data_IF_555599216970
#
_entry.id   IF_555599216970
#
_cell.length_a   1.000
_cell.length_b   1.000
_cell.length_c   1.000
_cell.angle_alpha   90.00
_cell.angle_beta   90.00
_cell.angle_gamma   90.00
#
_symmetry.space_group_name_H-M   'P 1'
#
loop_
_entity.id
_entity.type
_entity.pdbx_description
1 polymer ?
#
# COMPACT_ATOMS: atom_id res chain seq x y z
N UNK A 1 -20.27 12.19 24.92
CA UNK A 1 -19.28 13.19 25.15
C UNK A 1 -19.23 13.58 24.33
N UNK A 2 -18.89 14.74 24.89
CA UNK A 2 -18.60 16.64 23.64
C UNK A 2 -17.79 17.23 24.98
N UNK A 3 -16.58 18.32 23.82
CA UNK A 3 -15.80 19.38 24.59
C UNK A 3 -14.42 18.53 24.90
N UNK A 4 -13.65 17.69 24.34
CA UNK A 4 -12.53 16.98 24.24
C UNK A 4 -11.52 17.69 22.84
N UNK A 5 -10.54 17.96 23.45
CA UNK A 5 -9.32 18.76 22.62
C UNK A 5 -8.64 17.71 21.65
N UNK A 6 -9.32 17.46 19.80
CA UNK A 6 -8.44 16.43 19.31
C UNK A 6 -7.93 15.18 20.21
N UNK A 7 -9.41 14.08 20.47
CA UNK A 7 -9.41 12.70 21.41
C UNK A 7 -8.53 12.01 20.09
N UNK A 8 -7.41 11.73 20.21
CA UNK A 8 -6.55 10.59 19.38
C UNK A 8 -6.38 9.24 19.85
N UNK A 9 -7.15 8.83 20.96
CA UNK A 9 -6.81 7.73 21.28
C UNK A 9 -7.31 7.33 22.25
N UNK A 10 -8.07 6.12 22.76
CA UNK A 10 -8.99 6.02 23.78
C UNK A 10 -8.83 4.74 24.39
N UNK A 11 -8.63 4.22 25.84
CA UNK A 11 -8.11 2.76 25.89
C UNK A 11 -9.38 2.62 27.56
N UNK A 12 -9.77 1.89 27.56
CA UNK A 12 -11.27 1.47 28.86
C UNK A 12 -9.94 0.58 29.64
N UNK A 13 -10.40 0.67 30.80
CA UNK A 13 -9.88 -0.04 32.06
C UNK A 13 -11.11 -0.28 33.06
N UNK A 14 -11.09 -1.38 33.95
CA UNK A 14 -11.51 -1.26 34.94
C UNK A 14 -10.98 -0.43 35.93
N UNK A 15 -12.05 -0.08 36.71
CA UNK A 15 -12.05 1.10 37.39
C UNK A 15 -12.44 0.65 39.53
N UNK A 16 -12.34 0.01 39.95
CA UNK A 16 -13.33 -0.38 41.56
C UNK A 16 -13.66 -1.42 40.99
N UNK A 17 -15.85 -0.68 40.92
CA UNK A 17 -16.87 -1.22 40.79
C UNK A 17 -17.27 -0.86 39.24
N UNK A 18 -16.59 0.39 38.64
CA UNK A 18 -16.70 0.52 37.55
C UNK A 18 -16.18 0.28 35.82
N UNK A 19 -16.15 0.84 34.81
CA UNK A 19 -15.18 0.81 33.65
C UNK A 19 -14.82 2.40 33.58
N UNK A 20 -13.55 3.02 33.42
CA UNK A 20 -13.08 3.94 33.66
C UNK A 20 -13.20 4.01 31.42
N UNK A 21 -12.68 4.88 30.81
CA UNK A 21 -12.00 5.34 29.65
C UNK A 21 -11.17 6.43 29.90
N UNK A 22 -10.14 6.53 29.93
CA UNK A 22 -8.95 7.05 29.18
C UNK A 22 -8.92 7.59 27.62
N UNK A 23 -8.88 8.85 28.01
CA UNK A 23 -8.89 9.70 26.23
C UNK A 23 -7.72 10.75 26.03
N UNK A 24 -7.29 10.26 25.03
CA UNK A 24 -6.03 11.27 25.06
C UNK A 24 -6.17 12.22 24.08
N UNK A 25 -5.63 13.74 24.83
CA UNK A 25 -6.53 15.20 24.02
C UNK A 25 -5.18 15.74 23.44
N UNK A 26 -4.87 15.25 22.21
CA UNK A 26 -3.56 15.72 21.56
C UNK A 26 -3.63 17.59 21.56
N UNK A 27 -4.49 17.84 21.17
CA UNK A 27 -4.44 19.72 21.21
C UNK A 27 -4.04 19.83 22.84
N UNK A 28 -4.20 19.33 23.73
CA UNK A 28 -4.88 19.96 25.19
C UNK A 28 -3.58 19.15 25.78
N UNK A 29 -2.58 18.22 25.29
CA UNK A 29 -1.55 17.50 26.16
C UNK A 29 -1.58 16.87 27.31
N UNK A 30 -2.92 16.45 27.34
CA UNK A 30 -3.77 15.39 28.57
C UNK A 30 -3.85 14.17 28.44
N UNK A 31 -4.16 13.53 29.71
CA UNK A 31 -5.20 12.29 29.15
C UNK A 31 -6.56 12.66 30.20
N UNK A 32 -7.74 12.68 29.65
CA UNK A 32 -8.73 12.60 30.85
C UNK A 32 -9.37 12.01 30.81
N UNK A 33 -10.03 11.21 32.32
CA UNK A 33 -10.79 10.54 32.64
C UNK A 33 -11.76 10.19 32.82
N UNK A 34 -12.54 9.77 32.17
CA UNK A 34 -14.36 9.76 31.89
C UNK A 34 -14.79 8.32 32.61
N UNK A 35 -15.50 8.51 33.98
CA UNK A 35 -16.33 7.28 34.59
C UNK A 35 -17.56 7.00 33.25
N UNK A 36 -17.69 5.44 33.60
CA UNK A 36 -18.55 5.20 32.93
C UNK A 36 -19.88 4.91 33.48
N UNK A 37 -21.15 4.98 33.94
CA UNK A 37 -21.91 4.26 35.04
C UNK A 37 -22.07 2.65 35.09
N UNK A 38 -22.03 2.50 35.99
CA UNK A 38 -22.20 1.09 36.50
C UNK A 38 -22.75 -0.09 35.82
N UNK A 39 -24.31 0.24 35.21
CA UNK A 39 -24.67 0.04 34.49
C UNK A 39 -24.33 -0.26 33.23
N UNK A 40 -23.73 0.20 32.90
CA UNK A 40 -22.71 -0.41 31.27
C UNK A 40 -22.46 -1.40 31.04
N UNK A 41 -22.22 -2.25 32.59
CA UNK A 41 -21.18 -3.60 32.64
C UNK A 41 -22.46 -4.87 32.45
N UNK A 42 -23.36 -4.52 32.21
CA UNK A 42 -24.65 -5.25 31.62
C UNK A 42 -25.41 -5.18 30.63
N UNK A 43 -24.97 -4.28 30.12
CA UNK A 43 -25.18 -3.37 28.81
C UNK A 43 -24.38 -3.62 27.44
N UNK A 44 -22.99 -4.06 27.99
CA UNK A 44 -22.22 -4.07 26.68
C UNK A 44 -21.12 -4.85 26.49
N UNK A 45 -21.47 -5.66 25.52
CA UNK A 45 -20.09 -6.82 25.54
C UNK A 45 -18.77 -5.67 24.87
N UNK A 46 -17.83 -5.94 25.89
CA UNK A 46 -16.60 -5.26 25.33
C UNK A 46 -15.50 -6.03 24.20
N UNK A 47 -16.00 -5.36 23.07
CA UNK A 47 -15.52 -5.99 21.75
C UNK A 47 -13.69 -5.72 21.36
N UNK A 48 -12.78 -6.02 21.93
CA UNK A 48 -11.74 -5.58 22.16
C UNK A 48 -10.78 -5.95 20.42
N UNK A 49 -11.38 -5.43 18.98
CA UNK A 49 -10.91 -5.54 17.86
C UNK A 49 -9.83 -5.36 17.90
N UNK A 50 -8.52 -5.20 18.78
CA UNK A 50 -7.30 -4.63 18.63
C UNK A 50 -7.45 -2.96 18.04
N UNK A 51 -6.01 -2.49 17.63
CA UNK A 51 -6.26 -1.35 16.65
C UNK A 51 -6.36 -2.40 15.26
N UNK A 52 -6.91 -1.72 14.19
CA UNK A 52 -7.35 -2.14 13.05
C UNK A 52 -5.86 -1.91 12.24
N UNK A 53 -5.41 -3.26 12.32
CA UNK A 53 -4.18 -3.87 11.31
C UNK A 53 -4.84 -4.22 10.08
N UNK A 54 -4.67 -3.50 9.00
CA UNK A 54 -4.55 -3.75 7.96
C UNK A 54 -3.27 -4.61 6.91
N UNK A 55 -3.51 -5.41 7.58
CA UNK A 55 -2.37 -6.54 7.11
C UNK A 55 -2.41 -6.82 5.19
N UNK A 56 -2.50 -6.37 4.70
CA UNK A 56 -2.44 -6.42 2.99
C UNK A 56 -2.05 -7.68 3.04
N UNK A 57 -3.25 -8.72 2.60
CA UNK A 57 -3.08 -10.32 2.52
C UNK A 57 -1.56 -10.77 1.92
N UNK A 58 -1.35 -11.77 2.24
CA UNK A 58 0.12 -12.03 1.96
C UNK A 58 -0.03 -12.90 0.33
N UNK A 59 0.72 -12.41 -0.47
CA UNK A 59 0.67 -13.06 -1.92
C UNK A 59 1.17 -14.22 -1.94
N UNK A 60 0.66 -15.16 -2.33
CA UNK A 60 1.29 -16.23 -2.98
C UNK A 60 1.50 -16.86 -4.37
N UNK A 61 3.22 -16.30 -4.33
CA UNK A 61 3.82 -16.42 -5.40
C UNK A 61 4.39 -17.83 -5.74
N UNK A 62 4.95 -18.63 -6.77
CA UNK A 62 5.55 -19.61 -7.17
C UNK A 62 7.04 -19.27 -7.43
N UNK A 63 8.18 -19.93 -7.19
CA UNK A 63 9.30 -20.11 -7.05
C UNK A 63 10.05 -19.99 -8.52
N UNK A 64 10.90 -19.24 -8.84
CA UNK A 64 11.73 -19.16 -10.00
C UNK A 64 10.96 -18.18 -10.88
N UNK A 65 10.31 -18.22 -12.04
CA UNK A 65 10.05 -17.00 -12.79
C UNK A 65 9.13 -16.45 -12.73
N UNK A 66 8.61 -15.15 -12.59
CA UNK A 66 7.46 -14.18 -12.32
C UNK A 66 7.55 -13.05 -13.01
N UNK A 67 6.45 -12.97 -14.28
CA UNK A 67 6.21 -11.95 -14.48
C UNK A 67 5.06 -10.79 -13.82
N UNK A 68 6.79 -9.50 -14.11
CA UNK A 68 5.23 -8.48 -13.32
C UNK A 68 5.06 -7.54 -14.15
N UNK A 69 3.83 -7.03 -14.45
CA UNK A 69 2.80 -5.98 -15.30
C UNK A 69 2.64 -5.15 -14.30
N UNK A 70 2.77 -3.61 -14.59
CA UNK A 70 2.27 -2.55 -14.17
C UNK A 70 1.37 -1.72 -15.13
N UNK A 71 0.37 -2.04 -15.93
CA UNK A 71 -0.50 -0.92 -16.65
C UNK A 71 -0.76 -0.02 -15.90
N UNK A 72 -0.68 0.90 -17.13
CA UNK A 72 -0.67 2.21 -17.21
C UNK A 72 -1.93 2.68 -18.33
N UNK A 73 -2.98 3.27 -17.81
CA UNK A 73 -4.22 3.70 -19.04
C UNK A 73 -3.65 5.37 -18.29
N UNK A 74 -3.51 6.44 -19.35
CA UNK A 74 -3.29 7.64 -18.69
C UNK A 74 -4.88 8.15 -18.68
N UNK A 75 -4.97 9.22 -17.92
CA UNK A 75 -6.04 9.93 -17.62
C UNK A 75 -7.12 10.26 -19.36
N UNK A 76 -8.64 10.26 -19.66
CA UNK A 76 -9.09 10.96 -20.55
C UNK A 76 -8.24 11.83 -21.36
N UNK A 77 -8.07 12.24 -22.64
CA UNK A 77 -7.27 13.21 -23.38
C UNK A 77 -5.82 13.61 -22.77
N UNK A 78 -5.35 12.62 -21.87
CA UNK A 78 -3.61 12.57 -22.16
C UNK A 78 -3.48 11.31 -22.98
N UNK A 79 -2.04 11.37 -23.17
CA UNK A 79 -0.58 10.64 -23.81
C UNK A 79 0.32 10.19 -22.98
N UNK A 80 1.22 9.14 -23.17
CA UNK A 80 3.04 9.13 -22.76
C UNK A 80 3.02 9.44 -24.01
N UNK A 81 4.42 10.84 -23.60
CA UNK A 81 5.16 11.10 -24.13
C UNK A 81 6.38 11.57 -24.17
N UNK A 82 7.12 10.32 -25.56
CA UNK A 82 8.42 9.94 -25.06
C UNK A 82 9.44 10.99 -26.01
N UNK A 83 8.97 11.91 -26.59
CA UNK A 83 9.45 12.83 -27.40
C UNK A 83 10.96 13.25 -26.84
N UNK A 84 11.23 13.62 -25.65
CA UNK A 84 12.49 14.12 -24.37
C UNK A 84 12.98 12.52 -23.64
N UNK A 85 12.95 11.84 -23.92
CA UNK A 85 13.40 10.38 -23.49
C UNK A 85 11.80 9.50 -22.63
N UNK A 86 12.33 8.38 -22.00
CA UNK A 86 11.67 7.30 -21.46
C UNK A 86 10.02 7.96 -20.85
N UNK A 87 8.79 7.99 -20.85
CA UNK A 87 8.10 8.93 -19.86
C UNK A 87 8.08 7.83 -18.60
N UNK A 88 8.15 6.88 -18.34
CA UNK A 88 8.16 5.41 -17.37
C UNK A 88 9.33 5.09 -16.73
N UNK A 89 9.48 4.91 -15.63
CA UNK A 89 10.27 4.06 -14.71
C UNK A 89 9.70 3.16 -13.61
N UNK A 90 10.17 1.80 -13.60
CA UNK A 90 9.94 1.01 -12.82
C UNK A 90 11.15 0.41 -12.09
N UNK A 91 10.88 0.20 -10.95
CA UNK A 91 12.05 0.06 -9.83
C UNK A 91 11.68 -1.08 -8.70
N UNK A 92 11.96 -2.13 -8.76
CA UNK A 92 11.88 -3.06 -7.83
C UNK A 92 13.01 -3.49 -6.63
N UNK A 93 12.72 -3.98 -5.82
CA UNK A 93 13.65 -4.83 -4.99
C UNK A 93 12.67 -5.52 -4.14
N UNK A 94 13.40 -6.15 -3.21
CA UNK A 94 12.97 -7.17 -1.97
C UNK A 94 13.46 -7.25 -0.83
N UNK A 95 12.59 -7.44 0.64
CA UNK A 95 13.41 -7.24 1.32
C UNK A 95 12.61 -8.54 2.03
N UNK A 96 13.82 -10.02 2.42
CA UNK A 96 15.11 -10.07 2.18
C UNK A 96 15.48 -9.69 0.69
N UNK A 97 16.64 -9.41 0.75
CA UNK A 97 17.16 -9.05 -0.78
C UNK A 97 17.19 -10.59 -1.51
N UNK A 98 17.95 -11.53 -0.53
CA UNK A 98 17.60 -13.08 -1.11
C UNK A 98 16.21 -13.69 -1.86
N UNK A 99 15.63 -13.26 -1.44
CA UNK A 99 14.11 -13.39 -1.97
C UNK A 99 13.99 -12.88 -3.30
N UNK A 100 14.71 -12.12 -4.35
CA UNK A 100 14.93 -11.42 -5.66
C UNK A 100 16.37 -12.28 -5.66
N UNK A 101 16.39 -12.90 -6.61
CA UNK A 101 17.35 -13.69 -7.16
C UNK A 101 18.27 -12.80 -8.95
N UNK A 102 16.72 -12.52 -9.43
CA UNK A 102 17.24 -11.71 -10.65
C UNK A 102 15.89 -10.54 -10.73
N UNK A 103 16.57 -9.64 -11.55
CA UNK A 103 15.43 -8.48 -12.02
C UNK A 103 14.75 -7.16 -11.18
N UNK A 104 15.85 -7.04 -10.13
CA UNK A 104 16.00 -5.85 -9.13
C UNK A 104 17.00 -4.75 -9.76
N UNK A 105 16.11 -3.80 -9.64
CA UNK A 105 16.82 -2.25 -10.03
C UNK A 105 15.75 -1.38 -10.49
N UNK A 106 16.33 -0.38 -11.05
CA UNK A 106 15.78 0.55 -12.11
C UNK A 106 15.48 0.48 -13.43
N UNK A 107 14.58 0.47 -14.36
CA UNK A 107 13.99 0.40 -15.52
C UNK A 107 12.98 0.85 -15.97
N UNK A 108 13.07 1.26 -17.11
CA UNK A 108 11.96 2.19 -18.11
C UNK A 108 10.68 1.24 -18.43
N UNK A 109 10.72 0.48 -18.75
CA UNK A 109 10.05 -0.69 -19.07
C UNK A 109 9.15 -1.12 -17.92
N UNK A 110 7.25 -1.08 -18.01
CA UNK A 110 6.45 -1.53 -16.65
C UNK A 110 6.35 -2.70 -16.68
N UNK A 111 6.75 -3.53 -17.53
CA UNK A 111 6.81 -5.00 -17.25
C UNK A 111 8.16 -5.52 -17.12
N UNK A 112 7.95 -6.58 -16.19
CA UNK A 112 9.47 -6.93 -15.95
C UNK A 112 9.40 -8.79 -16.01
N UNK A 113 10.16 -9.21 -15.73
CA UNK A 113 10.36 -10.55 -15.27
C UNK A 113 11.61 -10.68 -14.51
N UNK A 114 10.73 -11.19 -13.54
CA UNK A 114 11.96 -11.32 -11.77
C UNK A 114 12.22 -13.05 -11.64
N UNK A 115 12.97 -13.16 -11.10
CA UNK A 115 13.43 -15.01 -10.71
C UNK A 115 13.43 -14.51 -9.05
N UNK A 116 12.26 -15.44 -8.77
CA UNK A 116 12.16 -15.44 -7.12
C UNK A 116 13.42 -16.80 -6.46
N UNK A 117 13.46 -16.68 -5.50
CA UNK A 117 14.36 -17.91 -5.08
C UNK A 117 13.56 -19.01 -4.46
N UNK A 118 13.98 -19.89 -4.73
CA UNK A 118 13.67 -21.47 -4.98
C UNK A 118 13.65 -21.77 -2.66
N UNK A 119 12.57 -21.77 -2.45
CA UNK A 119 13.11 -22.20 -0.64
C UNK A 119 13.52 -23.83 -0.54
N UNK A 120 14.28 -24.23 0.03
CA UNK A 120 14.70 -25.21 0.74
C UNK A 120 13.56 -26.61 0.99
N UNK A 121 13.51 -27.53 0.55
CA UNK A 121 12.76 -28.60 0.51
C UNK A 121 12.27 -28.81 2.50
N UNK A 122 10.74 -28.08 2.67
CA UNK A 122 10.32 -27.95 4.27
C UNK A 122 10.57 -26.37 4.63
N UNK A 123 10.62 -25.86 3.93
CA UNK A 123 10.90 -24.15 4.46
C UNK A 123 10.21 -23.25 3.61
N UNK A 124 10.13 -22.12 4.38
CA UNK A 124 9.26 -21.43 3.39
C UNK A 124 9.68 -20.46 3.75
N UNK A 125 9.92 -19.44 2.61
CA UNK A 125 10.54 -18.44 2.16
C UNK A 125 9.32 -16.86 2.06
N UNK A 126 9.56 -15.84 2.98
CA UNK A 126 8.70 -14.68 3.03
C UNK A 126 9.31 -13.92 2.88
N UNK A 127 8.77 -12.71 2.70
CA UNK A 127 9.44 -11.14 2.40
C UNK A 127 8.58 -10.24 1.59
N UNK A 128 8.72 -9.00 1.97
CA UNK A 128 8.04 -8.08 0.41
C UNK A 128 8.61 -7.68 -0.53
N UNK A 129 8.36 -7.70 -1.81
CA UNK A 129 8.34 -6.99 -2.75
C UNK A 129 8.21 -5.40 -2.44
N UNK A 130 9.13 -4.74 -2.90
CA UNK A 130 9.12 -3.46 -2.81
C UNK A 130 8.90 -3.07 -4.43
N UNK A 131 7.92 -2.39 -5.34
CA UNK A 131 7.97 -1.64 -6.48
C UNK A 131 7.02 -0.33 -6.23
N UNK A 132 8.34 0.17 -7.32
CA UNK A 132 7.87 1.57 -7.38
C UNK A 132 7.87 1.50 -8.93
N UNK A 133 6.69 2.36 -9.36
CA UNK A 133 6.47 3.15 -10.85
C UNK A 133 5.62 4.25 -11.11
N UNK A 134 6.17 4.75 -11.86
CA UNK A 134 6.32 6.55 -12.32
C UNK A 134 5.67 6.06 -13.68
N UNK A 135 4.55 7.18 -14.64
CA UNK A 135 4.05 7.42 -15.70
C UNK A 135 4.23 9.00 -15.80
N UNK A 136 5.01 9.62 -17.14
CA UNK A 136 4.87 10.99 -17.42
C UNK A 136 3.61 11.13 -18.75
N UNK A 137 2.19 11.53 -18.26
CA UNK A 137 1.58 11.41 -19.44
C UNK A 137 1.15 13.39 -19.68
N UNK A 138 0.95 13.55 -21.42
CA UNK A 138 0.93 15.35 -21.33
C UNK A 138 -0.39 15.01 -22.38
N UNK A 139 -1.01 16.36 -22.25
CA UNK A 139 -2.33 16.58 -22.63
C UNK A 139 -2.05 16.31 -24.05
N UNK A 140 -3.47 15.35 -25.11
CA UNK A 140 -2.93 15.03 -26.28
C UNK A 140 -3.59 16.19 -26.93
N UNK A 141 -5.08 16.75 -26.73
CA UNK A 141 -5.99 17.54 -27.22
C UNK A 141 -6.55 18.75 -26.49
N UNK A 142 -6.44 20.09 -27.21
CA UNK A 142 -7.48 21.15 -26.46
C UNK A 142 -8.77 20.85 -26.45
N UNK A 143 -9.39 22.01 -25.86
CA UNK A 143 -10.99 21.58 -25.66
C UNK A 143 -11.56 21.55 -27.95
N UNK A 144 -10.90 22.24 -28.22
CA UNK A 144 -11.22 21.83 -29.88
C UNK A 144 -11.09 20.95 -30.37
N UNK A 145 -10.66 20.05 -29.85
CA UNK A 145 -10.05 18.64 -30.08
C UNK A 145 -8.75 18.63 -31.59
N UNK A 146 -8.14 20.12 -31.33
CA UNK A 146 -6.84 20.55 -31.95
C UNK A 146 -5.10 19.09 -30.97
N UNK A 147 -4.35 19.02 -31.66
CA UNK A 147 -3.13 18.84 -30.72
C UNK A 147 -2.33 20.12 -29.88
N UNK A 148 -1.91 19.52 -28.43
CA UNK A 148 -1.81 21.38 -27.85
C UNK A 148 -0.32 21.29 -28.10
N UNK A 149 0.35 22.53 -28.71
CA UNK A 149 1.67 22.80 -28.72
C UNK A 149 2.28 22.86 -27.72
N UNK A 150 1.91 22.99 -26.49
CA UNK A 150 2.82 23.24 -25.05
C UNK A 150 1.82 22.48 -24.52
N UNK A 151 1.86 21.22 -23.97
CA UNK A 151 1.06 20.31 -23.41
C UNK A 151 1.23 20.54 -21.85
N UNK A 152 0.70 20.45 -20.91
CA UNK A 152 0.55 20.75 -19.75
C UNK A 152 0.70 18.91 -19.04
N UNK A 153 2.16 18.36 -18.64
CA UNK A 153 2.42 17.20 -18.29
C UNK A 153 2.15 16.68 -16.65
N UNK A 154 1.62 15.30 -16.03
CA UNK A 154 1.32 15.06 -14.93
C UNK A 154 1.86 13.76 -14.87
N UNK A 155 2.09 13.78 -13.66
CA UNK A 155 3.00 12.68 -13.24
C UNK A 155 2.26 11.77 -12.59
N UNK A 156 1.35 10.45 -12.76
CA UNK A 156 1.40 9.22 -11.77
C UNK A 156 2.50 8.74 -11.40
N UNK A 157 2.39 8.29 -9.85
CA UNK A 157 3.80 7.46 -9.33
C UNK A 157 2.70 6.45 -8.01
N UNK A 158 3.25 5.20 -8.48
CA UNK A 158 2.71 4.46 -6.92
C UNK A 158 3.69 3.48 -6.46
N UNK A 159 3.56 3.67 -5.42
CA UNK A 159 4.96 2.74 -4.74
C UNK A 159 4.05 0.52 -3.86
N UNK A 160 4.23 -0.04 -3.94
CA UNK A 160 3.79 -0.97 -2.92
C UNK A 160 4.40 -1.56 -2.22
N UNK A 161 4.05 -2.16 -1.35
CA UNK A 161 4.81 -3.61 -0.27
C UNK A 161 4.06 -4.21 -0.49
N UNK A 162 4.09 -5.07 -1.34
CA UNK A 162 3.41 -6.63 -1.30
C UNK A 162 4.24 -7.48 -0.56
N UNK A 163 3.38 -8.27 0.66
CA UNK A 163 3.55 -8.86 1.53
C UNK A 163 4.11 -10.45 0.54
N UNK A 164 5.00 -11.11 0.40
CA UNK A 164 4.58 -12.00 -0.32
C UNK A 164 5.23 -13.51 0.54
N UNK A 165 4.66 -15.31 -0.14
CA UNK A 165 5.21 -15.73 0.78
C UNK A 165 5.37 -16.75 -0.84
N UNK A 166 6.74 -17.64 -0.42
CA UNK A 166 7.28 -18.38 -1.89
C UNK A 166 6.35 -19.96 -1.55
N UNK A 167 5.67 -20.25 -2.47
CA UNK A 167 4.52 -21.59 -2.44
C UNK A 167 4.94 -22.67 -3.88
N UNK A 168 5.00 -23.82 -3.73
CA UNK A 168 4.96 -24.34 -5.04
C UNK A 168 3.34 -24.26 -6.42
N UNK A 169 2.43 -23.97 -5.72
CA UNK A 169 0.83 -23.60 -6.41
C UNK A 169 0.81 -22.00 -6.68
N UNK A 170 1.48 -21.28 -6.17
CA UNK A 170 1.70 -19.79 -6.00
C UNK A 170 1.36 -19.24 -7.40
N UNK A 171 1.32 -18.28 -7.39
CA UNK A 171 0.55 -17.80 -8.81
C UNK A 171 2.39 -17.08 -9.67
N UNK A 172 2.59 -17.49 -11.17
CA UNK A 172 3.73 -16.53 -11.58
C UNK A 172 3.53 -15.47 -12.46
N UNK A 173 2.41 -14.46 -11.81
CA UNK A 173 2.23 -13.50 -12.42
C UNK A 173 1.79 -12.49 -11.34
N UNK A 174 2.21 -11.19 -11.35
CA UNK A 174 1.99 -10.14 -10.37
C UNK A 174 1.61 -9.08 -11.33
N UNK A 175 0.49 -8.51 -11.06
CA UNK A 175 -0.06 -7.35 -11.79
C UNK A 175 -0.38 -6.17 -10.56
N UNK A 176 -0.13 -5.07 -10.52
CA UNK A 176 -0.02 -4.06 -9.97
C UNK A 176 -0.27 -2.58 -10.91
N UNK A 177 -1.55 -2.43 -10.91
CA UNK A 177 -1.86 -1.42 -11.79
C UNK A 177 -1.95 -0.07 -11.39
N UNK A 178 -1.10 0.85 -11.91
CA UNK A 178 -0.92 2.06 -11.79
C UNK A 178 -1.72 3.11 -12.21
N UNK A 179 -2.39 3.88 -11.45
CA UNK A 179 -3.82 4.65 -11.75
C UNK A 179 -3.32 5.52 -12.25
N UNK A 180 -3.93 6.36 -13.40
CA UNK A 180 -3.75 7.80 -13.97
C UNK A 180 -4.46 8.79 -13.63
#
# INVERSE_FOLDING_TARGET
>A
MTGLAEPSGVFVREAGEGLEVLVVESAAHRITRVALPADLRDLGTTVDDGAHRTQRPVTDLAPGALSLRVPFTPAPGQKLDDRFGPSTQLSVSATPASLLVGGDGTAVELDRDLTLATPAPGETLEGVLHVSARAASCDAFGPDGEPVEFPACNLAQQDWGVPVRITPDGAAELVLPLLG
#
